data_IF_359810695452
#
_entry.id   IF_359810695452
#
_cell.length_a   1.000
_cell.length_b   1.000
_cell.length_c   1.000
_cell.angle_alpha   90.00
_cell.angle_beta   90.00
_cell.angle_gamma   90.00
#
_symmetry.space_group_name_H-M   'P 1'
#
loop_
_entity.id
_entity.type
_entity.pdbx_description
1 polymer ?
#
# COMPACT_ATOMS: atom_id res chain seq x y z
N UNK A 1 -0.89 -1.17 11.72
CA UNK A 1 -1.02 -2.14 11.30
C UNK A 1 -0.62 -2.61 10.56
N UNK A 2 0.46 -3.84 10.03
CA UNK A 2 0.97 -4.42 8.93
C UNK A 2 0.11 -5.45 8.34
N UNK A 3 -0.37 -5.45 7.27
CA UNK A 3 -0.58 -6.66 5.96
C UNK A 3 -0.02 -6.62 5.14
N UNK A 4 0.49 -7.53 5.47
CA UNK A 4 1.26 -8.32 3.64
C UNK A 4 0.40 -8.66 2.88
N UNK A 5 0.88 -9.23 1.69
CA UNK A 5 0.38 -9.16 0.38
C UNK A 5 -0.60 -10.38 0.17
N UNK A 6 -0.61 -11.25 1.29
CA UNK A 6 -1.67 -12.49 0.91
C UNK A 6 -3.41 -11.59 1.95
N UNK A 7 -2.75 -10.71 2.45
CA UNK A 7 -4.17 -10.41 3.54
C UNK A 7 -4.84 -9.25 2.86
N UNK A 8 -3.98 -8.84 1.97
CA UNK A 8 -4.99 -7.74 0.39
C UNK A 8 -5.38 -8.79 -0.70
N UNK A 9 -4.97 -9.80 -0.93
CA UNK A 9 -5.16 -10.53 -2.15
C UNK A 9 -6.51 -10.85 -3.29
N UNK A 10 -7.87 -10.46 -2.10
CA UNK A 10 -8.65 -10.55 -2.55
C UNK A 10 -10.01 -10.18 -2.03
N UNK A 11 -10.78 -9.15 -2.09
CA UNK A 11 -11.92 -8.40 -2.05
C UNK A 11 -11.98 -8.99 -0.48
N UNK A 12 -12.22 -10.80 -0.15
CA UNK A 12 -12.65 -11.33 1.26
C UNK A 12 -11.74 -11.25 2.03
N UNK A 13 -10.27 -11.37 1.72
CA UNK A 13 -9.26 -11.02 2.48
C UNK A 13 -9.53 -9.19 3.13
N UNK A 14 -9.94 -8.84 2.13
CA UNK A 14 -9.21 -7.03 2.24
C UNK A 14 -11.38 -7.11 3.39
N UNK A 15 -11.81 -7.54 3.33
CA UNK A 15 -13.23 -7.37 4.27
C UNK A 15 -12.91 -7.97 5.69
N UNK A 16 -12.15 -8.99 5.78
CA UNK A 16 -11.37 -9.74 6.86
C UNK A 16 -10.41 -8.46 7.56
N UNK A 17 -9.64 -8.19 6.74
CA UNK A 17 -8.87 -6.88 7.03
C UNK A 17 -9.48 -5.33 7.83
N UNK A 18 -10.68 -5.49 7.31
CA UNK A 18 -11.06 -4.10 7.48
C UNK A 18 -12.22 -4.39 8.50
N UNK A 19 -12.62 -5.49 8.66
CA UNK A 19 -13.36 -5.86 10.56
C UNK A 19 -12.10 -5.82 11.31
N UNK A 20 -11.15 -6.45 11.25
CA UNK A 20 -10.06 -6.66 11.98
C UNK A 20 -9.55 -4.69 12.42
N UNK A 21 -9.59 -4.05 11.64
CA UNK A 21 -9.18 -2.77 11.50
C UNK A 21 -10.08 -1.70 12.31
N UNK A 22 -11.48 -2.19 11.98
CA UNK A 22 -12.57 -1.48 13.19
C UNK A 22 -12.78 -1.63 14.61
N UNK A 23 -12.27 -3.51 14.87
CA UNK A 23 -12.50 -4.11 16.08
C UNK A 23 -11.48 -3.05 16.99
N UNK A 24 -10.79 -2.39 16.47
CA UNK A 24 -9.46 -1.35 17.47
C UNK A 24 -9.71 0.11 16.85
N UNK A 25 -10.74 0.64 16.91
CA UNK A 25 -11.09 2.01 17.20
C UNK A 25 -10.46 2.95 17.63
N UNK A 26 -9.78 2.59 19.39
CA UNK A 26 -9.23 3.88 20.36
C UNK A 26 -7.94 4.19 19.87
N UNK A 27 -7.01 3.25 18.59
CA UNK A 27 -5.54 3.41 18.24
C UNK A 27 -5.07 4.17 16.88
N UNK A 28 -4.04 5.38 17.26
CA UNK A 28 -3.80 5.75 16.19
C UNK A 28 -3.23 5.09 15.05
N UNK A 29 -4.26 4.22 14.35
CA UNK A 29 -3.50 2.89 13.41
C UNK A 29 -3.40 3.69 12.17
N UNK A 30 -1.37 3.60 11.75
CA UNK A 30 -1.34 3.85 10.63
C UNK A 30 -1.04 1.96 9.88
N UNK A 31 -2.11 2.26 8.89
CA UNK A 31 -2.34 0.80 8.39
C UNK A 31 -0.90 0.80 7.02
N UNK A 32 -0.30 -0.25 7.27
CA UNK A 32 1.18 -0.23 6.32
C UNK A 32 0.35 -1.38 5.29
N UNK A 33 0.57 -1.30 3.85
CA UNK A 33 -0.10 -2.66 3.00
C UNK A 33 1.09 -2.93 2.09
N UNK A 34 1.26 -3.96 1.68
CA UNK A 34 1.96 -4.74 0.45
C UNK A 34 1.19 -5.00 -0.10
N UNK A 35 1.84 -5.22 -1.87
CA UNK A 35 0.97 -5.52 -3.08
C UNK A 35 0.23 -7.16 -2.70
N UNK A 36 -0.83 -7.26 -3.44
CA UNK A 36 -1.30 -8.64 -3.63
C UNK A 36 -0.65 -9.38 -3.64
N UNK A 37 -0.38 -10.40 -2.82
CA UNK A 37 0.49 -11.40 -2.97
C UNK A 37 1.05 -11.86 -4.53
N UNK A 38 2.38 -12.47 -4.88
CA UNK A 38 2.64 -12.67 -6.09
C UNK A 38 2.45 -12.38 -7.35
N UNK A 39 1.84 -11.12 -7.77
CA UNK A 39 1.50 -10.65 -8.94
C UNK A 39 2.66 -10.49 -9.78
N UNK A 40 3.76 -10.45 -9.46
CA UNK A 40 4.65 -10.05 -9.98
C UNK A 40 5.32 -10.64 -10.67
N UNK A 41 4.88 -11.93 -11.37
CA UNK A 41 5.08 -12.57 -12.39
C UNK A 41 4.17 -12.75 -13.86
N UNK A 42 3.26 -11.91 -13.14
CA UNK A 42 2.33 -11.96 -14.82
C UNK A 42 1.35 -10.99 -14.03
N UNK A 43 1.74 -9.62 -14.75
CA UNK A 43 0.83 -8.35 -15.19
C UNK A 43 -0.29 -8.29 -15.51
N UNK A 44 -0.66 -9.37 -16.61
CA UNK A 44 -1.67 -9.39 -16.86
C UNK A 44 -2.52 -9.77 -16.14
N UNK A 45 -2.27 -11.26 -15.56
CA UNK A 45 -2.82 -11.90 -14.40
C UNK A 45 -3.92 -10.72 -13.65
N UNK A 46 -2.61 -10.16 -12.88
CA UNK A 46 -2.78 -9.05 -11.70
C UNK A 46 -4.04 -8.02 -11.99
N UNK A 47 -3.89 -7.83 -13.47
CA UNK A 47 -5.17 -6.77 -14.09
C UNK A 47 -6.44 -7.68 -13.82
N UNK A 48 -6.26 -8.97 -14.04
CA UNK A 48 -7.54 -9.49 -13.97
C UNK A 48 -8.16 -9.28 -12.42
N UNK A 49 -7.04 -9.72 -11.76
CA UNK A 49 -7.53 -10.00 -10.25
C UNK A 49 -7.74 -8.87 -9.76
N UNK A 50 -7.49 -7.37 -10.03
CA UNK A 50 -7.59 -6.21 -9.86
C UNK A 50 -8.99 -5.62 -9.95
N UNK A 51 -9.16 -5.88 -11.43
CA UNK A 51 -10.48 -5.76 -11.92
C UNK A 51 -11.82 -6.16 -10.98
N UNK A 52 -11.84 -7.87 -11.48
CA UNK A 52 -12.23 -8.59 -10.14
C UNK A 52 -12.52 -8.42 -8.65
N UNK A 53 -12.02 -7.47 -8.29
CA UNK A 53 -11.66 -7.45 -6.75
C UNK A 53 -12.40 -5.94 -6.72
N UNK A 54 -11.90 -4.83 -7.65
CA UNK A 54 -13.23 -3.86 -7.84
C UNK A 54 -14.65 -4.04 -7.72
N UNK A 55 -14.96 -5.18 -8.85
CA UNK A 55 -16.42 -5.25 -8.84
C UNK A 55 -16.87 -6.15 -7.42
N UNK A 56 -15.99 -6.62 -7.03
CA UNK A 56 -16.31 -7.93 -5.89
C UNK A 56 -16.54 -6.97 -4.75
N UNK A 57 -15.79 -5.56 -4.32
CA UNK A 57 -15.87 -4.74 -3.88
C UNK A 57 -16.88 -3.52 -3.87
N UNK A 58 -17.82 -3.66 -5.07
CA UNK A 58 -18.63 -2.57 -5.74
C UNK A 58 -18.13 -1.42 -6.09
N UNK A 59 -16.75 -0.91 -6.00
CA UNK A 59 -16.29 0.01 -6.72
C UNK A 59 -16.11 0.32 -7.91
N UNK A 60 -16.63 1.81 -8.09
CA UNK A 60 -16.01 1.99 -9.45
C UNK A 60 -14.98 1.78 -9.88
N UNK A 61 -14.22 1.10 -11.48
CA UNK A 61 -13.51 1.30 -12.31
C UNK A 61 -12.68 2.32 -12.50
N UNK A 62 -13.40 3.28 -12.31
CA UNK A 62 -12.74 4.71 -12.65
C UNK A 62 -11.83 4.88 -11.46
N UNK A 63 -11.45 4.69 -10.99
CA UNK A 63 -10.52 4.57 -9.60
C UNK A 63 -9.19 4.38 -9.67
N UNK A 64 -9.35 3.01 -10.53
CA UNK A 64 -8.29 2.29 -11.28
C UNK A 64 -7.89 3.20 -12.73
N UNK A 65 -8.82 3.64 -13.65
CA UNK A 65 -8.55 3.49 -14.76
C UNK A 65 -7.54 4.50 -15.10
N UNK A 66 -7.20 5.90 -14.71
CA UNK A 66 -5.58 6.00 -15.29
C UNK A 66 -4.52 5.59 -14.90
N UNK A 67 -4.45 4.78 -13.53
CA UNK A 67 -3.39 4.01 -13.19
C UNK A 67 -3.36 2.69 -14.59
N UNK A 68 -4.27 2.24 -15.10
CA UNK A 68 -4.31 0.99 -16.19
C UNK A 68 -3.77 1.83 -17.80
N UNK A 69 -4.15 3.16 -17.59
CA UNK A 69 -3.89 3.48 -18.90
C UNK A 69 -2.35 3.80 -19.17
N UNK A 70 -2.03 4.41 -17.66
CA UNK A 70 -0.16 4.99 -17.71
C UNK A 70 0.46 3.47 -17.96
N UNK A 71 -0.21 2.36 -17.57
CA UNK A 71 0.48 1.02 -17.48
C UNK A 71 0.88 0.42 -19.04
N UNK A 72 -0.23 0.77 -19.41
CA UNK A 72 -0.65 0.30 -20.62
C UNK A 72 0.27 1.25 -21.74
N UNK A 73 0.44 2.88 -21.40
CA UNK A 73 1.35 3.69 -22.24
C UNK A 73 2.73 3.12 -22.02
N UNK A 74 3.39 2.37 -20.55
CA UNK A 74 4.26 2.51 -20.49
C UNK A 74 4.83 1.11 -21.01
N UNK A 75 3.99 -0.46 -21.23
CA UNK A 75 4.04 -1.28 -21.53
C UNK A 75 3.96 -1.25 -23.03
N UNK A 76 3.59 -0.40 -24.08
CA UNK A 76 3.49 -0.30 -25.03
C UNK A 76 5.12 0.52 -25.75
N UNK A 77 5.75 1.53 -24.70
CA UNK A 77 7.04 1.78 -24.61
C UNK A 77 8.06 0.83 -24.56
N UNK A 78 8.18 -0.25 -24.24
CA UNK A 78 8.49 -1.29 -23.46
C UNK A 78 8.84 -1.98 -24.73
N UNK A 79 7.73 -2.44 -25.36
CA UNK A 79 7.74 -3.66 -26.64
C UNK A 79 8.32 -2.64 -27.91
N UNK A 80 7.91 -0.91 -28.21
CA UNK A 80 8.74 -0.57 -29.27
C UNK A 80 10.47 -0.75 -28.98
N UNK A 81 10.80 0.01 -27.58
CA UNK A 81 11.98 -0.27 -27.64
C UNK A 81 12.61 -1.67 -27.12
N UNK A 82 12.02 -2.69 -27.19
CA UNK A 82 12.74 -4.00 -26.47
C UNK A 82 13.28 -3.53 -25.39
N UNK A 83 13.36 -2.55 -24.66
CA UNK A 83 14.12 -2.52 -23.78
C UNK A 83 13.53 -2.68 -22.23
N UNK A 84 13.86 -3.54 -21.27
CA UNK A 84 12.93 -3.11 -19.90
C UNK A 84 14.40 -2.88 -18.73
N UNK A 85 14.45 -1.64 -18.60
CA UNK A 85 15.55 -1.28 -17.55
C UNK A 85 15.41 -1.51 -16.25
N UNK A 86 15.88 -1.70 -15.13
CA UNK A 86 15.87 -1.95 -13.99
C UNK A 86 14.92 -1.22 -13.31
N UNK A 87 14.69 0.40 -13.63
CA UNK A 87 13.53 1.34 -13.17
C UNK A 87 12.46 1.14 -13.69
N UNK A 88 12.02 1.18 -15.00
CA UNK A 88 10.68 0.37 -15.42
C UNK A 88 10.31 -0.96 -14.85
N UNK A 89 11.28 -1.74 -14.40
CA UNK A 89 10.92 -3.24 -13.87
C UNK A 89 10.41 -3.03 -12.70
N UNK A 90 10.84 -2.35 -11.77
CA UNK A 90 10.38 -1.59 -10.12
C UNK A 90 9.29 -0.48 -10.21
N UNK A 91 9.02 -0.04 -11.65
CA UNK A 91 7.79 0.37 -11.39
C UNK A 91 6.60 -0.78 -11.72
N UNK A 92 6.68 -1.12 -12.48
CA UNK A 92 5.66 -2.50 -13.39
C UNK A 92 5.18 -3.38 -11.77
N UNK A 93 6.38 -3.47 -10.57
CA UNK A 93 6.22 -4.05 -9.73
C UNK A 93 5.44 -3.37 -8.35
N UNK A 94 5.68 -1.74 -8.52
CA UNK A 94 5.20 -1.01 -7.74
C UNK A 94 3.30 -0.55 -8.27
N UNK A 95 3.18 -0.94 -9.06
CA UNK A 95 2.01 -0.63 -9.97
C UNK A 95 1.04 -1.48 -9.36
N UNK A 96 1.28 -2.97 -8.91
CA UNK A 96 0.74 -3.78 -8.59
C UNK A 96 0.08 -2.97 -6.80
N UNK A 97 1.65 -3.10 -5.96
CA UNK A 97 1.41 -2.42 -4.70
C UNK A 97 0.29 -1.32 -4.40
N UNK A 98 0.36 -0.03 -5.51
CA UNK A 98 -0.06 0.88 -5.40
C UNK A 98 -1.34 0.54 -5.52
N UNK A 99 -1.73 -0.08 -7.00
CA UNK A 99 -3.20 -0.29 -7.07
C UNK A 99 -4.11 -1.33 -5.87
N UNK A 100 -3.60 -2.34 -5.05
CA UNK A 100 -3.93 -2.97 -4.07
C UNK A 100 -4.39 -1.91 -3.08
N UNK A 101 -3.66 -1.08 -2.67
CA UNK A 101 -3.90 0.13 -1.82
C UNK A 101 -4.70 1.06 -2.01
N UNK A 102 -5.10 1.61 -3.04
CA UNK A 102 -6.16 2.19 -3.58
C UNK A 102 -7.51 1.55 -3.76
N UNK A 103 -7.50 0.70 -4.06
CA UNK A 103 -9.03 -0.45 -3.48
C UNK A 103 -9.03 -0.52 -2.79
N UNK A 104 -8.34 -0.80 -1.50
CA UNK A 104 -8.56 -0.34 0.19
C UNK A 104 -9.14 0.51 0.25
N UNK A 105 -8.27 1.58 0.57
CA UNK A 105 -8.82 3.14 0.78
C UNK A 105 -10.40 3.19 0.20
N UNK A 106 -10.29 3.13 -0.59
CA UNK A 106 -12.00 3.28 -1.57
C UNK A 106 -12.78 2.75 -1.15
N UNK A 107 -12.41 1.35 -0.68
CA UNK A 107 -13.59 0.28 -0.13
C UNK A 107 -13.44 0.76 1.26
N UNK A 108 -12.52 1.21 1.89
CA UNK A 108 -13.07 2.01 3.70
C UNK A 108 -14.12 2.98 3.65
N UNK A 109 -13.34 3.82 2.38
CA UNK A 109 -14.43 5.25 2.17
C UNK A 109 -15.52 4.63 1.89
N UNK A 110 -16.22 3.67 1.29
CA UNK A 110 -17.10 3.16 0.83
C UNK A 110 -18.49 2.91 2.05
N UNK A 111 -17.59 2.26 3.11
CA UNK A 111 -18.04 1.69 4.07
C UNK A 111 -18.11 3.05 5.60
N UNK A 112 -17.91 3.98 4.78
CA UNK A 112 -18.22 5.12 6.11
C UNK A 112 -16.51 5.50 6.69
N UNK A 113 -15.33 4.49 6.40
CA UNK A 113 -14.80 4.55 7.32
C UNK A 113 -13.47 5.98 6.60
N UNK A 114 -13.28 6.62 7.36
CA UNK A 114 -12.09 7.65 6.50
C UNK A 114 -10.64 7.57 6.46
N UNK A 115 -10.18 7.38 4.99
CA UNK A 115 -8.60 7.06 4.73
C UNK A 115 -8.11 7.45 3.26
N UNK A 116 -7.04 7.42 3.80
CA UNK A 116 -6.06 8.19 2.71
C UNK A 116 -4.82 7.07 2.52
N UNK A 117 -4.31 7.10 1.29
CA UNK A 117 -3.23 6.50 0.44
C UNK A 117 -1.99 7.66 0.49
N UNK A 118 -0.90 7.08 0.96
CA UNK A 118 0.08 7.86 0.54
C UNK A 118 1.28 6.88 0.15
N UNK A 119 1.42 6.94 -0.94
CA UNK A 119 2.67 6.01 -2.44
C UNK A 119 4.09 6.25 -1.52
N UNK A 120 4.77 5.49 -1.05
CA UNK A 120 6.48 5.69 -0.96
C UNK A 120 6.91 5.56 -2.22
N UNK A 121 6.87 5.21 -3.28
CA UNK A 121 7.23 4.94 -4.80
C UNK A 121 6.89 6.66 -5.34
N UNK A 122 5.78 7.58 -5.34
CA UNK A 122 5.44 8.45 -5.85
C UNK A 122 6.69 9.95 -5.35
N UNK A 123 7.06 9.57 -4.20
CA UNK A 123 8.04 10.45 -3.57
C UNK A 123 9.61 9.74 -3.71
N UNK A 124 10.71 10.72 -4.27
CA UNK A 124 11.73 10.43 -3.95
C UNK A 124 11.81 10.80 -2.73
N UNK A 125 10.99 10.59 -1.62
CA UNK A 125 11.21 10.88 -0.02
C UNK A 125 11.92 9.72 0.00
N UNK A 126 12.28 9.86 1.38
CA UNK A 126 12.82 9.61 2.51
C UNK A 126 12.15 9.13 3.25
N UNK A 127 12.03 7.94 4.09
CA UNK A 127 10.94 7.99 4.95
C UNK A 127 10.48 8.78 5.49
N UNK A 128 11.19 9.84 5.99
CA UNK A 128 11.05 11.09 6.91
C UNK A 128 9.67 11.61 6.75
N UNK A 129 9.78 12.11 4.75
CA UNK A 129 8.50 13.08 4.22
C UNK A 129 7.50 12.59 4.19
N UNK A 130 7.50 10.88 3.89
CA UNK A 130 6.20 10.30 4.03
C UNK A 130 5.84 10.63 5.23
N UNK A 131 6.25 10.18 6.50
CA UNK A 131 6.00 10.48 8.01
C UNK A 131 5.64 11.89 8.31
N UNK A 132 6.35 12.97 8.02
CA UNK A 132 5.70 14.24 7.93
C UNK A 132 4.75 14.27 7.44
N UNK A 133 4.49 14.20 6.10
CA UNK A 133 3.14 13.98 5.18
C UNK A 133 1.69 13.78 6.22
N UNK A 134 2.28 12.54 6.40
CA UNK A 134 1.02 11.56 7.36
C UNK A 134 0.64 12.27 8.32
N UNK A 135 1.72 12.59 9.31
CA UNK A 135 1.35 13.19 10.50
C UNK A 135 0.66 14.47 10.26
N UNK A 136 0.88 15.50 9.17
CA UNK A 136 0.60 17.12 9.32
C UNK A 136 -0.65 16.90 8.58
N UNK A 137 -1.62 15.82 7.77
CA UNK A 137 -2.68 15.48 7.30
C UNK A 137 -3.32 15.00 8.54
N UNK A 138 -3.43 13.95 9.57
CA UNK A 138 -3.43 13.66 10.27
C UNK A 138 -4.40 14.46 11.46
N UNK A 139 -3.32 15.50 11.83
CA UNK A 139 -3.27 16.74 12.55
C UNK A 139 -4.55 17.75 12.05
N UNK A 140 -4.51 18.02 10.80
CA UNK A 140 -5.64 18.59 9.99
C UNK A 140 -7.27 18.11 9.69
N UNK A 141 -6.63 16.59 9.53
CA UNK A 141 -8.28 15.82 9.60
C UNK A 141 -7.70 14.73 9.52
N UNK A 142 -8.18 14.07 10.77
CA UNK A 142 -7.81 12.67 11.29
C UNK A 142 -8.75 11.88 10.59
N UNK A 143 -7.91 10.82 9.85
CA UNK A 143 -8.25 9.63 9.07
C UNK A 143 -7.92 8.71 8.90
N UNK A 144 -7.76 7.62 8.11
CA UNK A 144 -7.20 6.02 8.50
C UNK A 144 -5.90 5.93 7.76
N UNK A 145 -4.53 6.57 8.06
CA UNK A 145 -3.51 6.59 6.83
C UNK A 145 -3.22 5.79 6.35
N UNK A 146 -3.11 4.73 5.08
CA UNK A 146 -3.05 3.90 4.95
C UNK A 146 -1.45 3.84 3.97
N UNK A 147 -0.15 3.20 4.32
CA UNK A 147 1.01 3.92 3.27
C UNK A 147 1.61 2.76 2.47
N UNK A 148 1.31 2.98 1.31
CA UNK A 148 2.09 1.83 0.36
C UNK A 148 3.70 1.47 0.58
N UNK A 149 3.77 0.11 0.66
CA UNK A 149 4.94 -0.26 0.85
C UNK A 149 5.96 -1.26 0.53
N UNK A 150 7.23 -1.20 -0.42
CA UNK A 150 7.96 -1.38 -1.07
C UNK A 150 8.91 -2.69 -0.32
N UNK A 151 9.92 -3.65 -0.94
CA UNK A 151 10.90 -4.51 -0.51
C UNK A 151 11.38 -3.95 1.06
N UNK A 152 11.42 -2.91 0.96
CA UNK A 152 12.78 -2.39 2.21
C UNK A 152 11.56 -2.36 3.42
N UNK A 153 10.33 -2.63 4.01
CA UNK A 153 9.87 -2.67 4.72
C UNK A 153 9.68 -4.08 5.04
N UNK A 154 10.33 -4.78 4.88
CA UNK A 154 9.38 -6.68 4.80
C UNK A 154 9.84 -6.15 6.89
N UNK A 155 11.09 -6.00 7.40
CA UNK A 155 11.85 -6.35 8.57
C UNK A 155 11.67 -5.43 9.35
N UNK A 156 10.59 -4.85 10.52
CA UNK A 156 11.14 -4.11 11.07
C UNK A 156 9.75 -4.13 12.32
N UNK A 157 9.96 -4.39 13.76
CA UNK A 157 8.58 -4.27 14.57
C UNK A 157 8.00 -2.34 14.49
N UNK A 158 7.54 -1.97 13.65
CA UNK A 158 7.37 -0.49 13.82
C UNK A 158 8.50 0.20 12.50
N UNK A 159 7.97 1.16 12.51
CA UNK A 159 8.24 1.90 11.16
C UNK A 159 9.63 2.75 11.23
N UNK A 160 10.71 2.33 10.91
CA UNK A 160 12.00 2.59 11.05
C UNK A 160 12.64 3.28 10.05
N UNK A 161 13.39 5.36 10.30
CA UNK A 161 13.63 5.91 9.81
C UNK A 161 14.42 5.49 8.41
N UNK A 162 15.14 4.04 8.24
CA UNK A 162 16.16 3.44 7.27
C UNK A 162 15.60 2.03 7.54
N UNK A 163 16.52 1.04 6.67
CA UNK A 163 16.58 -0.63 6.77
C UNK A 163 17.85 -0.41 7.78
N UNK A 164 17.84 -0.94 8.67
CA UNK A 164 18.75 -1.56 9.77
C UNK A 164 19.72 -2.14 9.07
N UNK A 165 19.27 -3.13 8.10
CA UNK A 165 20.44 -3.83 8.16
C UNK A 165 21.39 -3.30 6.89
N UNK A 166 20.74 -1.99 6.17
CA UNK A 166 21.82 -0.98 5.25
C UNK A 166 22.30 -0.11 6.87
N UNK A 167 21.32 0.69 7.26
CA UNK A 167 22.16 1.61 8.27
C UNK A 167 21.93 1.02 9.56
N UNK A 168 22.78 1.08 10.67
CA UNK A 168 22.46 0.71 12.16
C UNK A 168 22.09 1.81 12.44
N UNK A 169 22.13 3.06 12.41
CA UNK A 169 21.27 4.38 13.37
C UNK A 169 20.08 4.54 12.97
N UNK A 170 19.24 3.54 12.56
CA UNK A 170 17.81 3.07 11.84
C UNK A 170 16.79 3.58 13.25
N UNK A 171 16.75 5.04 13.63
CA UNK A 171 15.61 5.14 14.45
C UNK A 171 14.05 4.85 14.26
N UNK A 172 13.86 4.35 15.56
CA UNK A 172 11.74 4.11 15.15
C UNK A 172 11.54 5.57 14.91
N UNK A 173 10.40 5.77 14.35
CA UNK A 173 9.57 7.06 14.33
C UNK A 173 8.33 7.14 15.12
N UNK A 174 8.34 7.63 15.73
CA UNK A 174 7.32 7.90 16.97
C UNK A 174 5.85 8.01 16.44
N UNK A 175 5.44 8.67 15.16
CA UNK A 175 4.17 8.39 15.03
C UNK A 175 3.67 7.30 14.18
N UNK A 176 4.92 6.30 13.87
CA UNK A 176 4.12 4.93 12.42
C UNK A 176 5.02 4.06 13.65
N UNK A 177 5.75 3.71 14.80
CA UNK A 177 6.07 2.77 15.62
C UNK A 177 4.74 2.25 16.28
N UNK A 178 4.47 0.61 16.05
CA UNK A 178 3.62 0.34 16.53
C UNK A 178 4.10 -0.39 18.04
N UNK A 179 3.33 -0.09 19.25
CA UNK A 179 2.96 -0.46 20.58
C UNK A 179 2.75 -2.26 20.15
N UNK A 180 3.15 -3.17 20.11
CA UNK A 180 2.67 -4.50 19.79
C UNK A 180 1.71 -4.64 21.21
N UNK A 181 0.51 -5.49 20.46
CA UNK A 181 -0.25 -5.97 20.87
C UNK A 181 0.27 -7.46 21.39
N UNK A 182 0.71 -7.19 22.59
CA UNK A 182 1.39 -8.51 23.40
C UNK A 182 -0.18 -9.60 23.51
N UNK A 183 0.01 -10.75 22.33
CA UNK A 183 -1.05 -11.77 22.70
C UNK A 183 -1.10 -11.91 24.01
N UNK A 184 -1.81 -11.62 24.82
CA UNK A 184 -2.67 -12.77 26.11
C UNK A 184 -3.43 -13.54 25.84
N UNK A 185 -2.46 -14.81 25.58
CA UNK A 185 -3.14 -16.25 25.97
C UNK A 185 -1.76 -17.09 25.78
#
# INVERSE_FOLDING_TARGET
MKFGGSSVASADRMKEVTELILSFPKKNNVIVLSAMGKTTNKVIVALVYILRTVDELGLDRSLIKDHLDKLEQLLNGIAVLKELTPRVRNYIVSFGECTSTRIFVAYLNKIGTKACQYDVFDIEATYLAVAKRVHGDWIRDPMIPIVTVGKVWKYVDGVLTCDPNIYSGAEPVPYLTFNRIESQQ
#
